data_IF_867568607713
#
_entry.id   IF_867568607713
#
_cell.length_a   1.000
_cell.length_b   1.000
_cell.length_c   1.000
_cell.angle_alpha   90.00
_cell.angle_beta   90.00
_cell.angle_gamma   90.00
#
_symmetry.space_group_name_H-M   'P 1'
#
loop_
_entity.id
_entity.type
_entity.pdbx_description
1 polymer ?
#
# COMPACT_ATOMS: atom_id res chain seq x y z
N UNK A 1 11.59 31.91 -6.93
CA UNK A 1 11.39 31.14 -5.82
C UNK A 1 12.41 29.99 -6.07
N UNK A 2 12.99 29.59 -5.47
CA UNK A 2 14.04 28.23 -5.54
C UNK A 2 13.25 27.36 -5.27
N UNK A 3 13.73 26.19 -5.61
CA UNK A 3 13.47 24.92 -5.24
C UNK A 3 12.95 24.77 -3.68
N UNK A 4 14.19 25.20 -2.93
CA UNK A 4 14.50 24.95 -1.64
C UNK A 4 13.24 26.05 -0.61
N UNK A 5 12.94 27.10 -1.22
CA UNK A 5 11.18 27.67 -0.69
C UNK A 5 10.00 26.91 -1.05
N UNK A 6 10.10 26.38 -2.10
CA UNK A 6 9.12 24.91 -2.01
C UNK A 6 8.93 23.98 -1.07
N UNK A 7 10.52 23.68 -0.50
CA UNK A 7 10.93 22.59 0.15
C UNK A 7 10.02 23.04 1.21
N UNK A 8 10.71 24.28 2.06
CA UNK A 8 10.63 24.95 2.96
C UNK A 8 9.35 25.58 3.29
N UNK A 9 8.64 25.49 2.66
CA UNK A 9 6.86 26.10 2.75
C UNK A 9 6.47 24.85 2.95
N UNK A 10 6.16 23.28 1.90
CA UNK A 10 6.21 22.20 2.66
C UNK A 10 5.87 21.36 3.68
N UNK A 11 7.66 21.74 4.06
CA UNK A 11 8.02 21.21 5.50
C UNK A 11 7.02 22.22 6.83
N UNK A 12 6.61 23.27 6.27
CA UNK A 12 6.25 24.32 7.29
C UNK A 12 4.89 23.95 7.77
N UNK A 13 3.89 24.01 6.18
CA UNK A 13 2.82 23.01 6.63
C UNK A 13 2.80 21.92 6.92
N UNK A 14 3.67 21.10 6.75
CA UNK A 14 3.52 19.49 7.46
C UNK A 14 3.74 19.77 8.88
N UNK A 15 4.57 20.60 8.95
CA UNK A 15 5.16 20.86 10.54
C UNK A 15 3.48 21.35 11.19
N UNK A 16 3.29 22.45 10.39
CA UNK A 16 1.51 23.28 11.43
C UNK A 16 0.55 22.39 11.29
N UNK A 17 0.28 21.27 10.08
CA UNK A 17 -0.63 20.65 10.73
C UNK A 17 -0.69 19.56 11.00
N UNK A 18 0.43 18.80 10.46
CA UNK A 18 0.50 17.13 10.44
C UNK A 18 1.41 17.10 12.18
N UNK A 19 2.41 17.50 12.53
CA UNK A 19 3.25 17.45 13.51
C UNK A 19 3.53 18.04 14.69
N UNK A 20 2.90 18.98 14.44
CA UNK A 20 3.16 20.41 15.79
C UNK A 20 2.33 19.57 16.76
N UNK A 21 1.32 18.82 16.74
CA UNK A 21 0.52 17.97 18.00
C UNK A 21 0.19 16.87 17.82
N UNK A 22 0.34 16.23 18.37
CA UNK A 22 0.73 14.90 18.83
C UNK A 22 -0.57 14.43 18.76
N UNK A 23 -1.67 15.03 18.87
CA UNK A 23 -2.74 14.26 18.69
C UNK A 23 -3.02 13.91 17.05
N UNK A 24 -2.75 14.82 16.34
CA UNK A 24 -2.72 15.85 14.67
C UNK A 24 -1.72 14.67 14.41
N UNK A 25 -0.64 14.37 14.75
CA UNK A 25 0.19 13.28 14.37
C UNK A 25 0.09 12.17 14.59
N UNK A 26 -0.52 11.77 15.50
CA UNK A 26 -1.10 10.20 16.07
C UNK A 26 -2.10 9.72 15.13
N UNK A 27 -3.17 10.40 14.38
CA UNK A 27 -4.25 10.37 13.44
C UNK A 27 -3.38 9.96 11.91
N UNK A 28 -2.37 11.10 11.76
CA UNK A 28 -1.43 10.58 10.49
C UNK A 28 -0.90 9.08 10.43
N UNK A 29 -0.05 9.22 11.32
CA UNK A 29 0.64 7.57 11.66
C UNK A 29 0.19 6.85 11.55
N UNK A 30 -0.96 6.84 12.32
CA UNK A 30 -2.41 5.08 12.23
C UNK A 30 -2.74 4.67 10.98
N UNK A 31 -3.48 6.39 10.44
CA UNK A 31 -3.81 6.42 8.54
C UNK A 31 -2.94 5.84 8.17
N UNK A 32 -1.86 6.47 8.06
CA UNK A 32 -0.42 6.07 7.48
C UNK A 32 0.23 4.49 7.51
N UNK A 33 0.24 4.05 8.66
CA UNK A 33 0.53 2.66 8.95
C UNK A 33 -0.53 1.90 8.16
N UNK A 34 -1.65 1.82 7.97
CA UNK A 34 -2.83 0.87 7.60
C UNK A 34 -2.64 0.96 6.34
N UNK A 35 -2.77 2.51 5.65
CA UNK A 35 -2.43 2.82 4.11
C UNK A 35 -0.98 2.17 3.06
N UNK A 36 -0.25 2.31 4.36
CA UNK A 36 1.15 1.25 4.00
C UNK A 36 1.13 -0.04 3.59
N UNK A 37 0.49 -0.66 4.80
CA UNK A 37 0.49 -2.17 4.86
C UNK A 37 -0.44 -2.51 3.61
N UNK A 38 -1.84 -2.05 3.33
CA UNK A 38 -2.69 -2.48 2.30
C UNK A 38 -1.51 -2.15 1.15
N UNK A 39 -0.90 -1.22 1.14
CA UNK A 39 -0.18 -0.76 -0.57
C UNK A 39 0.80 -1.54 -1.14
N UNK A 40 1.33 -1.66 0.21
CA UNK A 40 2.72 -2.70 -0.05
C UNK A 40 2.36 -4.21 -0.04
N UNK A 41 1.27 -4.78 0.48
CA UNK A 41 0.93 -6.04 0.47
C UNK A 41 0.64 -6.10 -0.84
N UNK A 42 -0.64 -5.45 -1.11
CA UNK A 42 -0.81 -5.53 -2.28
C UNK A 42 -0.22 -5.41 -4.00
N UNK A 43 0.42 -4.05 -3.56
CA UNK A 43 1.79 -4.05 -4.67
C UNK A 43 3.02 -5.53 -4.51
N UNK A 44 3.25 -5.36 -3.66
CA UNK A 44 3.96 -6.41 -3.58
C UNK A 44 3.18 -7.87 -4.34
N UNK A 45 2.38 -8.26 -3.82
CA UNK A 45 1.33 -9.32 -4.51
C UNK A 45 1.45 -9.41 -5.88
N UNK A 46 1.34 -8.18 -6.37
CA UNK A 46 0.92 -7.98 -7.56
C UNK A 46 2.05 -8.15 -9.02
N UNK A 47 3.17 -7.14 -7.67
CA UNK A 47 4.81 -7.79 -8.56
C UNK A 47 5.20 -9.11 -8.55
N UNK A 48 4.83 -9.54 -7.45
CA UNK A 48 5.09 -11.14 -7.18
C UNK A 48 4.81 -12.12 -8.59
N UNK A 49 2.90 -11.89 -8.54
CA UNK A 49 2.33 -12.58 -9.24
C UNK A 49 2.57 -12.19 -10.62
N UNK A 50 3.21 -10.73 -11.20
CA UNK A 50 3.23 -10.89 -12.50
C UNK A 50 4.74 -11.15 -12.23
N UNK A 51 5.70 -11.60 -12.01
CA UNK A 51 6.77 -11.94 -12.37
C UNK A 51 6.51 -13.54 -12.21
N UNK A 52 5.83 -14.13 -11.61
CA UNK A 52 6.13 -15.76 -11.41
C UNK A 52 4.93 -16.42 -12.25
N UNK A 53 3.98 -15.46 -13.21
CA UNK A 53 2.78 -15.90 -13.81
C UNK A 53 3.06 -16.69 -14.80
N UNK A 54 2.43 -17.79 -14.18
CA UNK A 54 2.48 -19.14 -15.25
C UNK A 54 2.80 -20.59 -14.08
N UNK A 55 3.29 -19.83 -13.11
CA UNK A 55 4.41 -21.05 -11.93
C UNK A 55 3.22 -20.71 -10.65
N UNK A 56 2.79 -20.14 -10.47
CA UNK A 56 1.38 -20.24 -9.43
C UNK A 56 0.84 -21.07 -9.33
N UNK A 57 0.32 -21.94 -8.18
CA UNK A 57 -0.73 -22.69 -7.94
C UNK A 57 -2.16 -21.72 -8.35
N UNK A 58 -1.99 -20.86 -8.08
CA UNK A 58 -3.55 -20.15 -9.23
C UNK A 58 -3.59 -20.01 -10.63
N UNK A 59 -2.38 -20.33 -10.73
CA UNK A 59 -2.10 -20.01 -12.84
C UNK A 59 -2.83 -21.31 -13.15
N UNK A 60 -2.81 -22.58 -12.57
CA UNK A 60 -2.52 -23.81 -13.33
C UNK A 60 -3.73 -24.49 -12.38
N UNK A 61 -3.94 -23.93 -11.37
CA UNK A 61 -5.28 -24.50 -10.66
C UNK A 61 -6.49 -25.07 -11.33
N UNK A 62 -6.84 -24.70 -12.23
CA UNK A 62 -8.21 -24.96 -13.06
C UNK A 62 -7.82 -25.95 -13.72
N UNK A 63 -6.71 -27.00 -14.35
CA UNK A 63 -6.15 -27.85 -14.44
C UNK A 63 -6.41 -29.30 -14.04
N UNK A 64 -6.57 -28.61 -12.53
CA UNK A 64 -6.49 -30.11 -11.25
C UNK A 64 -7.73 -30.05 -9.86
N UNK A 65 -8.28 -28.95 -10.35
CA UNK A 65 -9.36 -28.59 -9.21
C UNK A 65 -10.66 -28.26 -10.36
N UNK A 66 -11.80 -28.93 -10.32
CA UNK A 66 -13.17 -28.36 -10.42
C UNK A 66 -13.42 -27.51 -9.13
N UNK A 67 -13.13 -26.29 -9.40
CA UNK A 67 -14.27 -25.45 -8.22
C UNK A 67 -15.88 -25.25 -7.91
N UNK A 68 -16.07 -25.87 -8.97
CA UNK A 68 -17.75 -26.19 -8.80
C UNK A 68 -17.49 -27.49 -7.94
N UNK A 69 -17.19 -28.26 -7.92
CA UNK A 69 -17.47 -29.29 -7.49
C UNK A 69 -17.41 -29.77 -5.68
N UNK A 70 -17.07 -28.75 -5.63
CA UNK A 70 -17.12 -28.70 -3.56
C UNK A 70 -18.14 -27.57 -3.10
N UNK A 71 -19.20 -26.65 -4.28
CA UNK A 71 -20.20 -26.02 -4.42
C UNK A 71 -21.50 -27.19 -4.43
N UNK A 72 -21.43 -27.70 -3.22
CA UNK A 72 -23.16 -28.13 -3.08
C UNK A 72 -23.99 -27.06 -3.18
#
# INVERSE_FOLDING_TARGET
MDWKDYIMALASHAYRFITKRFSSLFVVLTIGAISTDLIVDKGGDYLFKQYNKGKLWEDIKDKYVDDLAFTG
#
